data_IF_554875498267
#
_entry.id   IF_554875498267
#
_cell.length_a   1.000
_cell.length_b   1.000
_cell.length_c   1.000
_cell.angle_alpha   90.00
_cell.angle_beta   90.00
_cell.angle_gamma   90.00
#
_symmetry.space_group_name_H-M   'P 1'
#
loop_
_entity.id
_entity.type
_entity.pdbx_description
1 polymer ?
#
# COMPACT_ATOMS: atom_id res chain seq x y z
N UNK A 1 11.57 -17.13 38.49
CA UNK A 1 10.44 -16.96 39.30
C UNK A 1 9.56 -17.14 37.97
N UNK A 2 8.10 -17.74 38.44
CA UNK A 2 7.16 -17.99 37.32
C UNK A 2 5.96 -16.38 37.79
N UNK A 3 6.50 -15.39 37.23
CA UNK A 3 5.30 -14.28 37.62
C UNK A 3 3.75 -14.52 37.34
N UNK A 4 3.28 -13.45 37.48
CA UNK A 4 1.66 -14.03 37.52
C UNK A 4 0.84 -12.98 36.39
N UNK A 5 -0.05 -13.17 35.64
CA UNK A 5 -0.87 -12.15 34.71
C UNK A 5 -1.25 -11.15 35.02
N UNK A 6 -1.12 -10.76 35.95
CA UNK A 6 -1.37 -9.36 36.80
C UNK A 6 -0.23 -8.24 36.28
N UNK A 7 0.96 -8.64 35.72
CA UNK A 7 1.41 -7.49 35.40
C UNK A 7 1.54 -7.41 34.11
N UNK A 8 0.64 -8.27 33.32
CA UNK A 8 0.19 -7.58 31.47
C UNK A 8 -0.49 -6.35 31.73
N UNK A 9 -1.28 -6.17 32.96
CA UNK A 9 -2.49 -5.65 32.71
C UNK A 9 -2.48 -3.77 33.07
N UNK A 10 -0.75 -3.26 32.63
CA UNK A 10 -0.42 -1.74 33.08
C UNK A 10 -0.65 -1.31 31.66
N UNK A 11 -0.93 -0.21 31.66
CA UNK A 11 -1.34 0.90 30.56
C UNK A 11 -0.35 1.01 29.70
N UNK A 12 -0.16 0.50 28.46
CA UNK A 12 1.30 0.42 28.11
C UNK A 12 1.14 1.70 26.94
N UNK A 13 1.52 2.65 27.00
CA UNK A 13 2.15 4.41 25.97
C UNK A 13 2.64 3.97 25.11
N UNK A 14 2.40 3.96 23.77
CA UNK A 14 3.17 3.90 22.66
C UNK A 14 3.53 5.68 22.76
N UNK A 15 5.00 6.04 22.61
CA UNK A 15 5.87 6.82 22.46
C UNK A 15 6.46 7.31 21.19
N UNK A 16 5.77 8.27 20.30
CA UNK A 16 6.11 8.66 18.87
C UNK A 16 7.56 9.54 19.08
N UNK A 17 8.55 9.16 18.36
CA UNK A 17 9.44 10.42 18.16
C UNK A 17 9.30 10.97 17.35
N UNK A 18 9.41 12.37 17.03
CA UNK A 18 9.81 13.36 16.18
C UNK A 18 10.04 14.64 17.22
N UNK A 19 9.33 14.71 18.29
CA UNK A 19 9.67 15.45 19.57
C UNK A 19 8.71 15.10 20.61
N UNK A 20 9.49 15.39 22.14
CA UNK A 20 9.11 14.24 22.68
C UNK A 20 7.47 14.95 23.31
N UNK A 21 6.54 14.10 23.61
CA UNK A 21 4.81 14.72 23.40
C UNK A 21 4.97 13.60 24.76
N UNK A 22 4.13 14.27 25.89
CA UNK A 22 4.07 13.57 26.84
C UNK A 22 2.34 13.11 26.84
N UNK A 23 2.15 11.87 27.05
CA UNK A 23 0.71 11.34 26.09
C UNK A 23 -0.09 11.15 27.76
N UNK A 24 -1.23 11.46 27.20
CA UNK A 24 -2.50 10.84 28.74
C UNK A 24 -3.61 10.32 27.58
N UNK A 25 -4.23 9.75 27.81
CA UNK A 25 -5.25 8.33 27.86
C UNK A 25 -6.72 8.72 27.08
N UNK A 26 -7.22 7.55 26.60
CA UNK A 26 -8.39 7.26 25.78
C UNK A 26 -8.51 7.59 24.56
N UNK A 27 -7.84 8.07 23.44
CA UNK A 27 -8.35 8.15 22.11
C UNK A 27 -7.30 7.38 21.21
N UNK A 28 -7.38 7.11 20.44
CA UNK A 28 -6.54 6.90 19.01
C UNK A 28 -5.96 8.18 18.35
N UNK A 29 -4.66 8.23 19.01
CA UNK A 29 -3.68 9.13 18.51
C UNK A 29 -3.42 9.41 17.17
N UNK A 30 -3.21 10.38 16.66
CA UNK A 30 -2.83 10.81 14.91
C UNK A 30 -1.73 11.53 14.91
N UNK A 31 -0.87 10.62 14.43
CA UNK A 31 0.44 11.94 13.86
C UNK A 31 0.12 12.13 12.44
N UNK A 32 1.30 12.89 12.04
CA UNK A 32 1.03 13.34 10.60
C UNK A 32 2.89 12.55 10.10
N UNK A 33 2.90 12.82 8.94
CA UNK A 33 4.00 12.42 8.23
C UNK A 33 4.31 12.65 6.85
N UNK A 34 5.59 12.89 6.44
CA UNK A 34 5.85 13.17 5.53
C UNK A 34 6.41 11.91 4.24
N UNK A 35 6.06 11.55 3.51
CA UNK A 35 6.50 10.42 2.35
C UNK A 35 8.10 10.45 2.42
N UNK A 36 8.45 9.34 3.09
CA UNK A 36 9.85 8.70 3.52
C UNK A 36 10.14 9.33 4.20
N UNK A 37 9.33 10.16 5.74
CA UNK A 37 9.70 9.89 7.05
C UNK A 37 9.82 8.61 7.79
N UNK A 38 10.56 8.96 8.45
CA UNK A 38 10.72 7.04 10.01
C UNK A 38 10.00 7.21 10.83
N UNK A 39 8.87 6.00 10.45
CA UNK A 39 8.05 6.20 11.79
C UNK A 39 9.01 5.31 12.44
N UNK A 40 8.96 5.99 14.08
CA UNK A 40 9.51 5.08 15.08
C UNK A 40 8.27 5.00 15.88
N UNK A 41 8.27 3.25 16.43
CA UNK A 41 6.88 2.88 17.25
C UNK A 41 7.74 2.60 18.30
N UNK A 42 7.40 2.93 19.41
CA UNK A 42 8.14 2.39 20.98
C UNK A 42 7.56 2.29 21.56
N UNK A 43 7.49 1.15 22.59
CA UNK A 43 6.90 0.68 24.01
C UNK A 43 7.97 1.23 25.31
N UNK A 44 7.42 1.82 26.01
CA UNK A 44 8.56 1.80 26.99
C UNK A 44 8.58 1.09 27.92
N UNK A 45 8.08 0.63 28.32
CA UNK A 45 7.82 -0.81 29.15
C UNK A 45 6.75 -1.85 28.85
N UNK A 46 7.40 -2.77 28.44
CA UNK A 46 6.20 -3.95 29.13
C UNK A 46 7.25 -5.48 29.30
N UNK A 47 6.31 -6.39 29.47
CA UNK A 47 6.86 -7.84 29.93
C UNK A 47 5.76 -8.73 28.72
N UNK A 48 6.85 -9.93 28.25
CA UNK A 48 6.03 -10.89 27.70
C UNK A 48 6.49 -10.37 25.98
N UNK A 49 6.45 -11.58 24.94
CA UNK A 49 6.46 -11.56 24.22
C UNK A 49 5.45 -10.31 23.17
N UNK A 50 6.71 -9.41 22.11
CA UNK A 50 5.79 -8.25 21.40
C UNK A 50 5.37 -8.46 20.33
N UNK A 51 4.26 -8.15 19.69
CA UNK A 51 4.11 -8.45 17.99
C UNK A 51 3.53 -6.95 18.05
N UNK A 52 4.10 -6.44 16.84
CA UNK A 52 3.54 -5.26 16.64
C UNK A 52 2.17 -5.20 15.46
N UNK A 53 1.10 -4.83 15.52
CA UNK A 53 -0.51 -5.02 14.39
C UNK A 53 -0.49 -3.56 13.55
N UNK A 54 -1.24 -3.84 12.76
CA UNK A 54 -1.81 -3.11 11.82
C UNK A 54 -3.54 -3.27 11.52
N UNK A 55 -3.70 -2.08 11.14
CA UNK A 55 -5.42 -2.04 10.90
C UNK A 55 -5.80 -1.08 9.60
N UNK A 56 -6.60 -1.11 9.47
CA UNK A 56 -6.84 -0.52 8.19
C UNK A 56 -8.38 0.21 8.69
N UNK A 57 -8.69 -0.17 9.60
CA UNK A 57 -10.49 0.02 10.57
C UNK A 57 -10.37 0.43 11.79
N UNK A 58 -9.42 -0.04 12.19
CA UNK A 58 -8.96 0.25 13.92
C UNK A 58 -9.99 -1.11 14.50
N UNK A 59 -10.66 -1.99 13.41
CA UNK A 59 -11.14 -3.34 14.44
C UNK A 59 -10.81 -4.79 13.98
N UNK A 60 -10.27 -4.64 12.50
CA UNK A 60 -9.61 -5.62 12.17
C UNK A 60 -7.97 -5.68 12.05
N UNK A 61 -7.16 -6.50 13.11
CA UNK A 61 -5.81 -6.53 13.40
C UNK A 61 -5.35 -7.37 12.40
N UNK A 62 -4.12 -7.29 11.89
CA UNK A 62 -2.90 -8.00 11.42
C UNK A 62 -1.94 -7.85 11.67
N UNK A 63 -0.51 -8.91 12.53
CA UNK A 63 0.56 -8.74 12.64
C UNK A 63 1.89 -8.26 11.49
N UNK A 64 2.14 -6.93 11.56
CA UNK A 64 3.30 -6.99 11.01
C UNK A 64 4.34 -8.26 10.88
N UNK A 65 4.53 -8.56 9.73
CA UNK A 65 5.76 -9.62 9.45
C UNK A 65 6.88 -9.21 10.25
N UNK A 66 7.55 -9.90 10.83
CA UNK A 66 8.78 -9.73 11.40
C UNK A 66 9.04 -8.37 12.70
N UNK A 67 7.72 -7.70 12.97
CA UNK A 67 7.88 -6.52 14.01
C UNK A 67 8.00 -6.88 15.28
N UNK A 68 8.59 -7.86 16.21
CA UNK A 68 8.49 -8.77 17.03
C UNK A 68 9.34 -8.03 18.34
N UNK A 69 10.48 -7.10 17.66
CA UNK A 69 11.13 -6.13 18.73
C UNK A 69 10.80 -4.29 19.26
N UNK A 70 11.23 -3.95 19.43
CA UNK A 70 11.39 -2.45 19.84
C UNK A 70 12.75 -1.63 20.14
N UNK A 71 12.79 -0.86 19.57
CA UNK A 71 11.81 0.06 18.69
C UNK A 71 11.60 -0.57 17.42
N UNK A 72 10.22 -0.39 16.88
CA UNK A 72 9.92 -0.77 15.42
C UNK A 72 10.17 0.58 14.59
N UNK A 73 10.61 0.64 13.44
CA UNK A 73 10.61 1.57 12.51
C UNK A 73 10.41 1.29 10.85
N UNK A 74 9.80 1.96 11.13
CA UNK A 74 9.10 1.46 8.91
C UNK A 74 9.63 3.48 8.55
N UNK A 75 9.40 3.01 7.22
CA UNK A 75 9.49 4.57 6.12
C UNK A 75 7.75 4.50 5.74
N UNK A 76 7.28 5.86 6.20
CA UNK A 76 6.34 6.56 6.11
C UNK A 76 5.99 6.28 4.43
N UNK A 77 4.78 5.33 4.05
CA UNK A 77 4.10 5.62 2.62
C UNK A 77 2.91 4.66 2.79
N UNK A 78 2.46 4.55 1.20
CA UNK A 78 1.10 4.19 0.69
C UNK A 78 0.52 2.96 1.94
N UNK A 79 1.75 1.67 2.03
CA UNK A 79 0.94 0.97 3.06
C UNK A 79 0.84 1.33 4.64
N UNK A 80 1.32 2.35 5.25
CA UNK A 80 0.79 2.78 6.75
C UNK A 80 0.28 3.86 6.77
N UNK A 81 0.10 4.64 5.47
CA UNK A 81 -0.85 6.23 5.16
C UNK A 81 -2.17 5.58 5.51
N UNK A 82 -2.87 6.13 6.67
CA UNK A 82 -4.18 6.53 7.23
C UNK A 82 -4.16 4.80 8.51
N UNK A 83 -3.17 3.88 8.32
CA UNK A 83 -3.81 3.13 9.35
C UNK A 83 -3.43 2.98 10.28
N UNK A 84 -3.66 2.38 11.07
CA UNK A 84 -3.56 2.07 12.49
C UNK A 84 -2.41 1.11 13.14
N UNK A 85 -1.96 1.70 14.09
CA UNK A 85 -0.80 0.64 14.65
C UNK A 85 -1.22 0.60 16.64
N UNK A 86 -1.04 -0.88 16.54
CA UNK A 86 -0.48 -0.98 18.04
C UNK A 86 0.16 -2.45 18.48
N UNK A 87 0.63 -2.49 19.74
CA UNK A 87 1.41 -3.62 20.24
C UNK A 87 0.55 -4.34 20.97
N UNK A 88 0.68 -5.94 20.40
CA UNK A 88 0.20 -6.86 21.55
C UNK A 88 1.24 -7.38 22.00
N UNK A 89 1.21 -8.01 23.93
CA UNK A 89 1.99 -8.63 24.09
C UNK A 89 1.54 -10.06 24.84
N UNK A 90 2.05 -11.20 24.63
CA UNK A 90 1.93 -12.29 24.69
C UNK A 90 2.63 -12.80 26.14
N UNK A 91 2.33 -13.55 27.26
CA UNK A 91 3.11 -14.56 27.89
C UNK A 91 2.58 -15.56 28.68
N UNK A 92 3.15 -16.94 28.52
CA UNK A 92 2.35 -18.06 28.63
C UNK A 92 1.15 -17.88 28.34
N UNK A 93 0.42 -18.64 29.46
CA UNK A 93 -1.26 -18.58 29.03
C UNK A 93 -1.90 -17.63 29.04
N UNK A 94 -1.32 -16.81 29.99
CA UNK A 94 -2.56 -15.06 29.80
C UNK A 94 -3.02 -14.60 28.62
N UNK A 95 -4.17 -14.15 28.89
CA UNK A 95 -4.63 -13.58 27.63
C UNK A 95 -4.42 -12.19 26.70
N UNK A 96 -3.74 -12.39 25.65
CA UNK A 96 -3.11 -10.82 25.11
C UNK A 96 -3.90 -9.67 25.60
N UNK A 97 -2.67 -8.68 25.99
CA UNK A 97 -2.87 -7.45 26.68
C UNK A 97 -2.07 -6.35 25.07
N UNK A 98 -3.30 -5.53 25.17
CA UNK A 98 -3.13 -4.34 23.39
C UNK A 98 -2.36 -3.14 24.23
N UNK A 99 -2.10 -2.65 23.52
CA UNK A 99 -1.50 -1.08 23.55
C UNK A 99 -2.44 0.07 23.39
N UNK A 100 -2.18 1.19 23.77
CA UNK A 100 -2.72 2.02 23.09
C UNK A 100 -3.01 2.01 21.35
N UNK A 101 -4.16 2.35 20.76
CA UNK A 101 -3.62 2.80 18.90
C UNK A 101 -3.08 3.55 18.78
N UNK A 102 -2.57 4.25 17.59
CA UNK A 102 -2.40 5.27 17.02
C UNK A 102 -2.43 5.23 15.18
N UNK A 103 -2.79 5.90 14.80
CA UNK A 103 -3.01 6.45 13.71
C UNK A 103 -1.79 7.36 12.90
N UNK A 104 -1.08 6.73 11.64
CA UNK A 104 -0.52 7.75 10.90
C UNK A 104 -0.99 7.77 9.84
N UNK A 105 -1.17 9.61 9.45
CA UNK A 105 -1.62 10.32 8.33
C UNK A 105 -0.72 10.95 7.46
N UNK A 106 -1.22 11.24 6.37
CA UNK A 106 -0.27 12.19 5.64
C UNK A 106 -0.19 13.73 6.41
N UNK A 107 0.73 14.07 6.59
CA UNK A 107 0.86 15.62 6.78
C UNK A 107 0.65 17.00 5.55
N UNK A 108 -0.66 17.65 6.07
CA UNK A 108 -0.70 18.76 5.06
C UNK A 108 0.73 19.88 4.52
N UNK A 109 1.42 19.53 5.80
CA UNK A 109 3.05 21.18 5.66
C UNK A 109 3.83 20.14 4.97
N UNK A 110 3.82 18.52 4.10
CA UNK A 110 4.74 18.28 3.32
C UNK A 110 5.12 19.43 1.94
N UNK A 111 6.55 19.20 1.55
CA UNK A 111 6.46 20.22 0.38
C UNK A 111 5.83 19.68 -0.61
N UNK A 112 6.28 20.27 -1.89
CA UNK A 112 5.62 20.01 -3.07
C UNK A 112 5.85 18.49 -3.73
N UNK A 113 4.65 17.71 -4.07
CA UNK A 113 4.77 16.31 -5.06
C UNK A 113 5.77 16.54 -5.62
N UNK A 114 7.02 15.77 -5.19
CA UNK A 114 8.21 15.04 -5.84
C UNK A 114 7.77 13.31 -6.21
N UNK A 115 7.89 13.08 -7.93
CA UNK A 115 8.16 11.75 -8.04
C UNK A 115 8.85 10.81 -7.48
N UNK A 116 8.93 9.55 -7.17
CA UNK A 116 9.25 8.96 -6.64
C UNK A 116 9.39 8.80 -5.50
N UNK A 117 9.47 10.13 -4.33
CA UNK A 117 9.19 10.08 -2.94
C UNK A 117 7.86 10.66 -2.88
N UNK A 118 6.89 10.63 -3.47
CA UNK A 118 5.60 11.32 -2.82
C UNK A 118 4.56 9.97 -3.38
N UNK A 119 3.43 10.48 -2.34
CA UNK A 119 2.31 9.54 -2.81
C UNK A 119 1.51 10.66 -2.95
N UNK A 120 0.26 9.80 -3.68
CA UNK A 120 -0.83 9.93 -4.49
C UNK A 120 -1.97 9.71 -3.53
N UNK A 121 -3.52 10.21 -3.38
CA UNK A 121 -4.72 9.77 -3.34
C UNK A 121 -5.44 9.79 -4.06
N UNK A 122 -6.32 8.43 -3.93
CA UNK A 122 -7.51 8.82 -4.48
C UNK A 122 -8.51 8.89 -4.10
N UNK A 123 -10.50 9.00 -4.73
CA UNK A 123 -11.17 9.97 -4.18
C UNK A 123 -11.72 8.52 -3.17
N UNK A 124 -11.31 7.35 -2.70
CA UNK A 124 -11.69 6.83 -1.77
C UNK A 124 -10.72 6.99 -0.78
N UNK A 125 -9.54 7.73 -0.82
CA UNK A 125 -8.66 7.67 0.22
C UNK A 125 -7.71 7.34 0.14
N UNK A 126 -7.32 5.78 -0.82
CA UNK A 126 -6.37 4.98 -0.72
C UNK A 126 -5.52 6.08 -1.40
N UNK A 127 -4.19 5.43 -0.57
CA UNK A 127 -2.52 5.94 -1.06
C UNK A 127 -1.90 5.29 -1.66
N UNK A 128 -1.23 5.38 -2.38
CA UNK A 128 -0.49 5.01 -3.94
C UNK A 128 1.12 5.53 -3.58
N UNK A 129 2.44 4.83 -3.55
CA UNK A 129 3.65 5.30 -3.57
C UNK A 129 3.77 5.66 -5.62
N UNK A 130 4.80 6.30 -5.63
CA UNK A 130 5.18 6.86 -6.84
C UNK A 130 6.50 6.28 -7.35
N UNK A 131 6.87 6.03 -8.41
CA UNK A 131 8.11 5.60 -8.63
C UNK A 131 8.66 6.69 -10.42
N UNK A 132 9.19 7.31 -10.45
CA UNK A 132 9.67 8.09 -11.37
C UNK A 132 10.79 7.03 -12.53
N UNK A 133 10.09 6.98 -14.34
CA UNK A 133 11.07 6.09 -14.87
C UNK A 133 11.20 7.00 -16.05
N UNK A 134 12.47 7.49 -16.29
CA UNK A 134 12.62 8.94 -17.27
C UNK A 134 11.97 9.67 -17.09
N UNK A 135 11.37 10.59 -17.34
CA UNK A 135 10.49 12.05 -17.39
C UNK A 135 9.04 11.72 -16.58
N UNK A 136 8.96 10.22 -16.86
CA UNK A 136 7.37 9.74 -16.60
C UNK A 136 7.23 9.75 -15.17
N UNK A 137 6.08 9.85 -14.53
CA UNK A 137 5.92 9.40 -12.82
C UNK A 137 4.79 8.17 -12.83
N UNK A 138 5.08 7.34 -12.19
CA UNK A 138 3.96 6.12 -12.27
C UNK A 138 3.41 5.83 -10.97
N UNK A 139 2.14 5.33 -10.48
CA UNK A 139 2.00 5.02 -9.53
C UNK A 139 2.54 3.57 -9.40
N UNK A 140 3.32 3.02 -7.99
CA UNK A 140 4.06 2.01 -7.82
C UNK A 140 2.91 0.60 -7.26
N UNK A 141 1.66 1.30 -6.58
CA UNK A 141 0.71 0.10 -6.94
C UNK A 141 -0.58 -0.57 -7.34
N UNK A 142 -1.22 -1.19 -8.31
CA UNK A 142 -2.33 -1.02 -8.42
C UNK A 142 -3.43 -0.19 -8.13
N UNK A 143 -4.34 0.41 -8.89
CA UNK A 143 -5.26 1.25 -8.66
C UNK A 143 -6.38 0.65 -7.55
N UNK A 144 -7.06 0.79 -6.70
CA UNK A 144 -8.05 -0.13 -5.67
C UNK A 144 -9.59 1.29 -5.55
N UNK A 145 -9.42 2.54 -6.41
CA UNK A 145 -10.67 2.91 -6.24
C UNK A 145 -12.21 2.29 -6.47
N UNK A 146 -12.87 2.42 -5.85
CA UNK A 146 -14.32 2.45 -6.20
C UNK A 146 -14.94 3.22 -6.33
N UNK A 147 -14.61 4.36 -7.16
CA UNK A 147 -15.85 5.63 -7.48
C UNK A 147 -14.41 6.00 -8.11
N UNK A 148 -15.50 6.97 -9.07
CA UNK A 148 -14.79 8.07 -9.95
C UNK A 148 -14.41 9.41 -9.66
N UNK A 149 -13.22 10.05 -9.82
CA UNK A 149 -12.87 11.57 -9.65
C UNK A 149 -14.12 11.94 -9.11
N UNK A 150 -14.92 12.25 -9.60
CA UNK A 150 -16.55 12.93 -9.48
C UNK A 150 -17.04 12.61 -7.73
N UNK A 151 -16.94 11.12 -7.37
CA UNK A 151 -17.48 10.55 -6.43
C UNK A 151 -18.18 9.51 -7.07
N UNK A 152 -18.59 9.57 -7.83
CA UNK A 152 -19.61 8.59 -8.63
C UNK A 152 -19.13 7.10 -8.29
N UNK A 153 -20.08 6.43 -7.91
CA UNK A 153 -19.92 4.48 -7.81
C UNK A 153 -19.78 3.74 -8.79
N UNK A 154 -18.51 3.16 -8.52
CA UNK A 154 -18.14 2.13 -9.90
C UNK A 154 -18.64 0.84 -9.34
N UNK A 155 -19.68 0.59 -10.28
CA UNK A 155 -20.44 -0.87 -9.91
C UNK A 155 -19.45 -2.18 -9.76
N UNK A 156 -19.41 -2.90 -8.54
CA UNK A 156 -18.98 -4.08 -8.85
C UNK A 156 -19.82 -5.16 -9.39
N UNK A 157 -19.58 -5.87 -10.16
CA UNK A 157 -19.92 -6.87 -11.12
C UNK A 157 -18.84 -7.90 -10.79
N UNK A 158 -19.71 -9.37 -10.39
CA UNK A 158 -18.45 -10.45 -10.00
C UNK A 158 -19.55 -11.87 -11.18
N UNK A 159 -20.59 -11.47 -11.58
CA UNK A 159 -21.13 -12.54 -12.75
C UNK A 159 -20.48 -12.48 -14.22
N UNK A 160 -20.21 -13.72 -14.64
CA UNK A 160 -19.72 -13.41 -16.28
C UNK A 160 -20.04 -12.97 -17.30
N UNK A 161 -21.48 -13.40 -17.22
CA UNK A 161 -23.03 -13.22 -18.26
C UNK A 161 -23.26 -11.70 -18.08
N UNK A 162 -23.46 -10.98 -17.09
CA UNK A 162 -23.74 -9.29 -16.56
C UNK A 162 -22.41 -8.36 -17.12
N UNK A 163 -21.00 -9.22 -16.93
CA UNK A 163 -20.22 -8.16 -17.38
C UNK A 163 -19.95 -8.33 -18.57
N UNK A 164 -20.07 -8.72 -19.93
CA UNK A 164 -19.79 -9.30 -20.91
C UNK A 164 -20.94 -8.53 -21.78
N UNK A 165 -21.98 -7.95 -20.88
CA UNK A 165 -23.46 -7.39 -21.76
C UNK A 165 -22.90 -6.31 -20.96
N UNK A 166 -22.24 -5.30 -20.38
CA UNK A 166 -21.98 -3.81 -19.64
C UNK A 166 -21.46 -3.28 -21.18
N UNK A 167 -22.69 -2.00 -20.70
CA UNK A 167 -22.01 -0.66 -21.81
C UNK A 167 -21.61 0.61 -20.79
N UNK A 168 -21.34 0.18 -19.36
CA UNK A 168 -20.96 0.77 -18.46
C UNK A 168 -19.63 0.37 -17.84
N UNK A 169 -19.21 1.50 -16.63
CA UNK A 169 -17.79 1.04 -15.96
C UNK A 169 -18.53 -0.07 -15.19
N UNK A 170 -17.49 -0.77 -14.50
CA UNK A 170 -17.79 -1.67 -13.44
C UNK A 170 -16.29 -1.85 -12.93
N UNK A 171 -15.75 -3.08 -12.05
CA UNK A 171 -14.50 -3.36 -11.60
C UNK A 171 -14.98 -4.40 -10.32
N UNK A 172 -14.05 -5.82 -10.53
CA UNK A 172 -14.07 -6.85 -9.70
C UNK A 172 -13.08 -7.06 -9.12
N UNK A 173 -12.44 -7.86 -8.33
CA UNK A 173 -11.24 -8.77 -7.87
C UNK A 173 -11.03 -9.85 -8.65
N UNK A 174 -9.43 -10.15 -8.70
CA UNK A 174 -9.25 -12.00 -9.17
C UNK A 174 -9.93 -12.66 -8.50
N UNK A 175 -10.43 -13.69 -9.44
CA UNK A 175 -11.62 -14.35 -8.94
C UNK A 175 -13.28 -14.03 -8.44
N UNK A 176 -13.03 -12.82 -8.30
CA UNK A 176 -13.79 -12.48 -7.63
C UNK A 176 -13.98 -12.70 -6.15
N UNK A 177 -12.34 -12.64 -5.30
CA UNK A 177 -12.47 -12.77 -3.94
C UNK A 177 -11.34 -11.49 -3.27
N UNK A 178 -12.17 -10.48 -2.64
CA UNK A 178 -11.26 -9.62 -2.19
C UNK A 178 -10.79 -9.90 -1.18
N UNK A 179 -11.20 -10.61 -0.20
CA UNK A 179 -9.66 -11.51 0.89
C UNK A 179 -8.83 -11.42 0.79
N UNK A 180 -8.82 -12.26 -0.42
CA UNK A 180 -7.28 -12.75 -0.74
C UNK A 180 -6.42 -11.70 -1.53
N UNK A 181 -7.16 -11.00 -2.80
CA UNK A 181 -6.47 -10.19 -3.89
C UNK A 181 -6.37 -8.62 -3.54
N UNK A 182 -7.14 -8.16 -2.92
CA UNK A 182 -7.44 -6.31 -2.57
C UNK A 182 -6.25 -5.88 -2.45
N UNK A 183 -5.52 -6.38 -1.47
CA UNK A 183 -4.17 -5.82 -0.58
C UNK A 183 -3.09 -5.53 -1.53
N UNK A 184 -3.14 -6.83 -2.32
CA UNK A 184 -1.75 -7.49 -3.25
C UNK A 184 -1.68 -6.69 -4.57
N UNK A 185 -3.00 -6.98 -5.18
CA UNK A 185 -3.18 -6.78 -6.61
C UNK A 185 -4.49 -5.86 -6.86
N UNK A 186 -4.97 -4.91 -5.79
CA UNK A 186 -5.62 -4.13 -6.21
C UNK A 186 -7.22 -4.38 -6.94
N UNK A 187 -8.02 -3.89 -7.72
CA UNK A 187 -9.21 -4.22 -8.48
C UNK A 187 -8.94 -4.35 -9.86
N UNK A 188 -9.55 -4.85 -10.81
CA UNK A 188 -9.35 -4.77 -11.97
C UNK A 188 -10.99 -4.01 -12.64
N UNK A 189 -10.73 -3.04 -13.26
CA UNK A 189 -11.31 -2.57 -14.14
C UNK A 189 -11.90 -3.04 -15.84
N UNK A 190 -12.84 -2.59 -15.96
CA UNK A 190 -13.30 -2.86 -17.56
C UNK A 190 -12.77 -1.31 -18.43
N UNK A 191 -12.67 -1.54 -19.67
CA UNK A 191 -12.75 -0.37 -20.76
C UNK A 191 -13.65 0.60 -20.76
N UNK A 192 -14.95 0.31 -20.15
CA UNK A 192 -15.69 1.59 -19.58
C UNK A 192 -15.38 2.45 -18.31
N UNK A 193 -14.92 2.11 -17.63
CA UNK A 193 -14.54 2.31 -16.55
C UNK A 193 -13.18 3.36 -16.54
N UNK A 194 -12.36 3.07 -17.47
CA UNK A 194 -11.07 3.46 -17.58
C UNK A 194 -10.97 4.66 -18.28
N UNK A 195 -12.40 4.83 -19.73
CA UNK A 195 -12.44 5.82 -20.53
C UNK A 195 -13.46 6.30 -20.23
N UNK A 196 -14.41 6.12 -18.98
CA UNK A 196 -15.08 7.41 -18.84
C UNK A 196 -14.76 8.59 -18.41
N UNK A 197 -15.46 9.41 -18.83
CA UNK A 197 -15.67 10.74 -18.46
C UNK A 197 -15.30 11.25 -17.24
N UNK A 198 -15.67 10.60 -16.21
CA UNK A 198 -16.02 10.81 -14.90
C UNK A 198 -14.50 10.80 -14.15
N UNK A 199 -13.52 10.22 -15.36
CA UNK A 199 -12.37 9.80 -14.69
C UNK A 199 -12.02 9.05 -13.59
N UNK A 200 -11.44 7.48 -14.01
CA UNK A 200 -11.02 6.25 -13.12
C UNK A 200 -9.69 6.90 -12.21
N UNK A 201 -8.35 7.92 -12.64
CA UNK A 201 -7.50 8.05 -11.99
C UNK A 201 -7.42 9.28 -11.23
N UNK A 202 -6.45 8.86 -10.10
CA UNK A 202 -6.76 10.35 -8.87
C UNK A 202 -6.25 11.46 -9.41
N UNK A 203 -6.69 12.78 -8.50
CA UNK A 203 -6.77 14.12 -9.29
C UNK A 203 -5.50 14.67 -9.60
N UNK A 204 -4.98 14.70 -10.80
CA UNK A 204 -3.37 15.57 -11.14
C UNK A 204 -3.02 14.43 -12.44
N UNK A 205 -3.86 13.18 -12.25
CA UNK A 205 -3.20 11.57 -12.86
C UNK A 205 -4.01 10.93 -14.12
N UNK A 206 -3.83 10.60 -14.46
CA UNK A 206 -4.50 9.43 -16.08
C UNK A 206 -3.96 8.04 -16.04
N UNK A 207 -5.09 7.40 -17.19
CA UNK A 207 -4.34 6.21 -17.17
C UNK A 207 -3.70 6.11 -18.76
N UNK A 208 -2.48 4.93 -18.40
CA UNK A 208 -1.29 5.63 -19.14
C UNK A 208 -2.12 5.17 -20.52
N UNK A 209 -1.48 5.87 -21.26
CA UNK A 209 -1.63 5.77 -22.83
C UNK A 209 -0.63 4.78 -23.67
N UNK A 210 -1.05 3.92 -25.04
CA UNK A 210 0.33 3.16 -25.59
C UNK A 210 1.32 3.83 -25.57
N UNK A 211 0.97 5.54 -26.34
CA UNK A 211 2.51 6.27 -26.57
C UNK A 211 3.21 6.42 -25.19
N UNK A 212 2.28 6.29 -24.00
CA UNK A 212 3.52 6.59 -22.63
C UNK A 212 3.94 5.34 -22.13
N UNK A 213 3.91 4.22 -22.52
CA UNK A 213 3.79 3.03 -22.24
C UNK A 213 5.27 3.09 -22.96
N UNK A 214 5.51 3.09 -24.59
CA UNK A 214 6.20 3.31 -25.52
C UNK A 214 7.09 4.20 -24.99
N UNK A 215 7.34 5.48 -24.49
CA UNK A 215 8.48 6.25 -23.64
C UNK A 215 8.84 5.27 -22.72
N UNK A 216 8.18 5.23 -21.97
CA UNK A 216 8.54 3.94 -20.56
C UNK A 216 9.77 2.83 -21.19
N UNK A 217 9.14 1.89 -22.14
CA UNK A 217 10.10 1.08 -22.53
C UNK A 217 11.21 1.54 -23.69
N UNK A 218 11.33 2.44 -23.93
CA UNK A 218 12.27 3.47 -25.42
C UNK A 218 13.34 3.36 -23.63
N UNK A 219 12.99 3.67 -22.56
CA UNK A 219 13.68 4.66 -21.63
C UNK A 219 14.47 3.31 -20.87
N UNK A 220 13.87 2.23 -20.84
CA UNK A 220 14.58 0.96 -20.02
C UNK A 220 15.39 0.23 -21.31
N UNK A 221 14.68 0.37 -22.43
CA UNK A 221 15.59 0.06 -23.82
C UNK A 221 15.54 0.64 -25.26
N UNK A 222 16.54 1.50 -25.21
CA UNK A 222 16.32 2.75 -26.50
C UNK A 222 16.71 1.54 -27.87
N UNK A 223 16.59 0.58 -27.30
CA UNK A 223 17.16 -0.85 -28.95
C UNK A 223 15.51 -0.82 -29.30
N UNK A 224 14.56 -0.81 -28.15
CA UNK A 224 13.16 -1.23 -28.93
C UNK A 224 12.09 -0.70 -29.50
N UNK A 225 11.57 -1.67 -30.12
CA UNK A 225 10.88 -1.70 -31.68
C UNK A 225 9.16 -1.50 -31.10
N UNK A 226 8.84 -0.28 -30.41
CA UNK A 226 7.62 -0.58 -29.87
C UNK A 226 6.39 -0.31 -31.33
N UNK A 227 6.68 -0.54 -32.14
CA UNK A 227 5.48 -0.79 -33.24
C UNK A 227 5.80 -2.10 -33.25
N UNK A 228 6.15 -3.18 -33.26
CA UNK A 228 6.10 -4.41 -33.39
C UNK A 228 5.24 -5.40 -32.53
N UNK A 229 4.67 -6.26 -32.51
CA UNK A 229 3.20 -7.18 -31.88
C UNK A 229 4.18 -8.18 -31.40
N UNK A 230 4.12 -8.13 -29.99
CA UNK A 230 5.05 -9.59 -29.27
C UNK A 230 6.22 -8.98 -27.95
N UNK A 231 6.74 -10.21 -27.96
CA UNK A 231 7.81 -9.76 -27.50
C UNK A 231 8.52 -8.81 -28.40
N UNK A 232 9.44 -7.63 -27.36
CA UNK A 232 9.69 -6.71 -27.64
C UNK A 232 10.95 -6.41 -26.82
N UNK A 233 12.20 -5.94 -27.34
CA UNK A 233 13.16 -5.49 -26.24
C UNK A 233 13.58 -6.62 -25.72
N UNK A 234 15.08 -6.07 -24.80
CA UNK A 234 16.45 -7.40 -24.51
C UNK A 234 15.37 -7.68 -23.06
N UNK A 235 15.12 -7.17 -22.03
CA UNK A 235 15.07 -7.35 -20.94
C UNK A 235 14.05 -6.29 -19.80
N UNK A 236 13.46 -5.80 -20.74
CA UNK A 236 12.43 -4.73 -20.25
C UNK A 236 11.68 -5.15 -19.15
N UNK A 237 10.93 -6.15 -19.68
CA UNK A 237 9.67 -6.92 -18.39
C UNK A 237 10.73 -7.57 -17.10
N UNK A 238 11.86 -7.51 -17.18
CA UNK A 238 12.69 -7.59 -16.44
C UNK A 238 12.84 -6.76 -15.27
N UNK A 239 13.23 -5.18 -15.81
CA UNK A 239 13.79 -3.81 -15.71
C UNK A 239 12.30 -3.76 -14.41
N UNK A 240 11.34 -4.02 -15.01
CA UNK A 240 9.66 -3.99 -13.87
C UNK A 240 9.21 -4.45 -13.34
N UNK A 241 9.70 -5.88 -13.42
CA UNK A 241 9.48 -7.14 -12.75
C UNK A 241 9.53 -7.15 -11.47
N UNK A 242 8.69 -7.05 -10.39
CA UNK A 242 9.00 -7.41 -8.50
C UNK A 242 10.18 -8.86 -8.90
N UNK A 243 11.29 -8.42 -7.96
CA UNK A 243 11.81 -9.92 -7.72
C UNK A 243 11.89 -10.68 -7.04
N UNK A 244 12.34 -11.81 -7.00
CA UNK A 244 12.74 -12.66 -6.06
C UNK A 244 10.89 -13.89 -6.72
N UNK A 245 10.34 -14.34 -5.60
CA UNK A 245 9.37 -15.65 -6.27
C UNK A 245 8.15 -15.44 -5.33
N UNK A 246 8.46 -14.29 -4.67
CA UNK A 246 6.58 -14.06 -3.23
C UNK A 246 5.42 -14.20 -4.29
N UNK A 247 5.35 -13.12 -5.55
CA UNK A 247 4.03 -13.35 -6.24
C UNK A 247 4.68 -13.90 -7.32
N UNK A 248 5.78 -14.02 -8.14
CA UNK A 248 6.25 -14.51 -9.49
C UNK A 248 6.05 -15.73 -9.01
N UNK A 249 6.11 -16.82 -9.80
CA UNK A 249 6.49 -18.53 -9.68
C UNK A 249 8.01 -18.60 -10.29
N UNK A 250 8.57 -19.28 -9.11
CA UNK A 250 10.17 -19.58 -9.55
C UNK A 250 10.19 -20.32 -10.79
N UNK A 251 11.32 -20.10 -12.06
CA UNK A 251 12.55 -19.09 -11.35
C UNK A 251 12.25 -17.85 -11.10
N UNK A 252 11.38 -16.95 -11.53
CA UNK A 252 11.59 -15.72 -11.63
C UNK A 252 12.58 -14.84 -12.37
N UNK A 253 13.57 -16.12 -13.61
CA UNK A 253 14.72 -15.27 -13.82
C UNK A 253 14.75 -14.10 -14.90
N UNK A 254 16.05 -13.46 -14.55
CA UNK A 254 15.91 -12.01 -15.06
C UNK A 254 15.32 -10.73 -14.61
N UNK A 255 14.48 -11.23 -13.21
CA UNK A 255 13.57 -10.22 -12.90
C UNK A 255 14.83 -9.26 -12.10
N UNK A 256 14.88 -7.90 -12.15
CA UNK A 256 15.79 -7.10 -11.92
C UNK A 256 15.73 -6.14 -10.72
N UNK A 257 14.04 -5.69 -11.45
CA UNK A 257 13.45 -4.41 -10.41
C UNK A 257 13.99 -3.07 -10.86
N UNK A 258 15.17 -3.43 -11.63
CA UNK A 258 15.90 -1.49 -11.76
C UNK A 258 15.44 -0.75 -12.12
N UNK A 259 13.63 -0.47 -12.44
CA UNK A 259 13.19 0.55 -12.41
C UNK A 259 12.84 1.11 -11.24
N UNK A 260 12.49 0.05 -10.88
CA UNK A 260 11.86 0.29 -8.82
C UNK A 260 10.48 0.22 -9.18
N UNK A 261 9.70 0.02 -10.20
CA UNK A 261 8.21 -0.11 -10.67
C UNK A 261 7.66 -1.31 -9.64
N UNK A 262 8.61 -2.60 -9.76
CA UNK A 262 7.68 -3.38 -8.77
C UNK A 262 6.14 -4.06 -9.33
N UNK A 263 6.12 -4.54 -10.77
CA UNK A 263 5.33 -5.19 -11.36
C UNK A 263 4.86 -6.36 -10.76
N UNK A 264 3.74 -6.89 -10.50
CA UNK A 264 2.98 -7.88 -9.72
C UNK A 264 2.83 -8.81 -11.25
N UNK A 265 2.07 -10.03 -10.83
CA UNK A 265 1.88 -11.24 -12.01
C UNK A 265 0.80 -10.53 -11.87
#
# INVERSE_FOLDING_TARGET
>A
MKKTCSELNRTILILFSAVLVTISTAKAQSYSYCPGDTITLCLPAYYGNLQWQQSSDSINWYDITGATYQPYKMVFGAANAGKYHRAKITEGTCNPVYSQICRSTLSAACGPFVCGTGMVQDVDGNYYNTVQIGNQCWLKENLNTSHYRDGAVIPKVTDNTAWSNLGTGAYCWYNNDSASYNNVYGKLYNWYSVSDSRILAPAGWHVATDSEWNIMEKFLDNTVDTTATGLVGTDIGGKLKETGTTHWSSPNTGATNSSGFSALP
#
